data_IF_676563171107
#
_entry.id   IF_676563171107
#
_cell.length_a   1.000
_cell.length_b   1.000
_cell.length_c   1.000
_cell.angle_alpha   90.00
_cell.angle_beta   90.00
_cell.angle_gamma   90.00
#
_symmetry.space_group_name_H-M   'P 1'
#
loop_
_entity.id
_entity.type
_entity.pdbx_description
1 polymer ?
#
# COMPACT_ATOMS: atom_id res chain seq x y z
N UNK A 1 2.46 5.30 23.79
CA UNK A 1 2.32 6.53 24.26
C UNK A 1 2.88 7.03 25.83
N UNK A 2 3.05 8.29 25.81
CA UNK A 2 3.79 8.64 27.52
C UNK A 2 3.97 7.78 28.13
N UNK A 3 5.04 7.70 28.87
CA UNK A 3 4.92 6.43 30.38
C UNK A 3 4.98 5.01 30.10
N UNK A 4 4.66 4.61 28.99
CA UNK A 4 5.04 3.45 28.49
C UNK A 4 6.55 2.84 27.72
N UNK A 5 7.22 2.73 27.95
CA UNK A 5 8.65 2.29 27.52
C UNK A 5 8.40 1.84 26.53
N UNK A 6 8.06 0.71 26.00
CA UNK A 6 7.99 -0.13 25.06
C UNK A 6 7.39 0.53 24.03
N UNK A 7 6.25 1.63 24.35
CA UNK A 7 5.34 2.15 23.19
C UNK A 7 6.04 3.92 22.88
N UNK A 8 7.09 4.42 24.01
CA UNK A 8 8.02 5.28 23.45
C UNK A 8 9.56 5.29 22.83
N UNK A 9 10.39 3.57 23.04
CA UNK A 9 10.87 2.93 21.99
C UNK A 9 10.34 2.80 20.27
N UNK A 10 9.33 2.50 20.33
CA UNK A 10 8.71 2.32 19.02
C UNK A 10 7.34 2.53 18.95
N UNK A 11 7.11 3.85 18.90
CA UNK A 11 6.19 4.57 18.79
C UNK A 11 4.88 4.14 17.70
N UNK A 12 5.80 3.85 16.20
CA UNK A 12 4.97 3.38 15.19
C UNK A 12 4.42 2.16 15.71
N UNK A 13 5.15 1.04 16.18
CA UNK A 13 4.07 -0.32 16.65
C UNK A 13 3.15 -0.18 17.26
N UNK A 14 3.22 0.70 18.11
CA UNK A 14 2.11 1.22 19.21
C UNK A 14 0.96 2.24 18.56
N UNK A 15 0.49 2.86 17.71
CA UNK A 15 0.01 4.09 17.04
C UNK A 15 -1.34 3.11 16.88
N UNK A 16 -1.52 2.05 16.32
CA UNK A 16 -2.84 1.18 16.18
C UNK A 16 -2.54 -0.16 16.46
N UNK A 17 -2.35 -0.40 17.80
CA UNK A 17 -1.62 -1.69 18.35
C UNK A 17 -2.98 -2.70 19.20
N UNK A 18 -3.75 -3.71 18.53
CA UNK A 18 -4.22 -4.47 18.99
C UNK A 18 -3.89 -5.04 20.88
N UNK A 19 -4.58 -6.72 20.97
CA UNK A 19 -3.89 -7.18 21.66
C UNK A 19 -2.29 -7.10 22.30
N UNK A 20 -1.94 -6.48 23.06
CA UNK A 20 -0.32 -7.22 23.37
C UNK A 20 0.11 -7.89 25.07
N UNK A 21 1.19 -8.26 24.83
CA UNK A 21 1.69 -8.32 26.29
C UNK A 21 1.85 -6.98 27.05
N UNK A 22 1.70 -6.67 28.19
CA UNK A 22 2.00 -5.00 28.71
C UNK A 22 2.95 -5.44 29.17
N UNK A 23 3.76 -6.28 29.81
CA UNK A 23 5.34 -6.72 30.55
C UNK A 23 6.42 -6.00 29.47
N UNK A 24 6.18 -6.33 28.12
CA UNK A 24 7.51 -6.72 27.08
C UNK A 24 6.76 -5.95 25.55
N UNK A 25 5.61 -5.77 25.85
CA UNK A 25 5.11 -5.05 24.69
C UNK A 25 4.89 -6.11 23.09
N UNK A 26 5.00 -7.09 23.24
CA UNK A 26 4.83 -8.61 22.37
C UNK A 26 3.80 -8.47 22.11
N UNK A 27 3.49 -8.52 20.34
CA UNK A 27 2.67 -8.37 19.82
C UNK A 27 2.52 -9.79 19.13
N UNK A 28 0.76 -10.94 19.09
CA UNK A 28 0.83 -11.77 17.92
C UNK A 28 0.70 -11.52 16.63
N UNK A 29 2.01 -11.63 15.48
CA UNK A 29 1.83 -11.53 14.74
C UNK A 29 0.90 -13.03 13.84
N UNK A 30 0.14 -12.12 13.00
CA UNK A 30 -0.22 -13.48 12.16
C UNK A 30 -0.01 -13.09 10.92
N UNK A 31 -0.26 -13.29 9.85
CA UNK A 31 -0.16 -13.70 7.98
C UNK A 31 -1.17 -12.97 8.02
N UNK A 32 -1.16 -11.87 7.85
CA UNK A 32 -2.17 -10.82 6.82
C UNK A 32 -1.77 -10.58 5.12
N UNK A 33 -3.00 -10.32 4.57
CA UNK A 33 -3.14 -10.07 2.87
C UNK A 33 -1.64 -8.91 3.13
N UNK A 34 -1.62 -8.22 3.46
CA UNK A 34 -0.25 -6.98 3.22
C UNK A 34 1.11 -7.58 3.45
N UNK A 35 1.16 -8.33 4.38
CA UNK A 35 2.16 -9.27 4.26
C UNK A 35 2.76 -10.34 2.88
N UNK A 36 1.74 -10.81 2.60
CA UNK A 36 1.63 -11.57 1.31
C UNK A 36 2.10 -10.97 0.04
N UNK A 37 1.14 -9.70 0.19
CA UNK A 37 1.64 -8.95 -1.27
C UNK A 37 3.00 -8.26 -1.14
N UNK A 38 3.32 -7.76 0.03
CA UNK A 38 4.91 -6.99 0.10
C UNK A 38 5.71 -8.21 0.01
N UNK A 39 5.86 -9.82 0.76
CA UNK A 39 6.47 -10.75 -0.04
C UNK A 39 6.57 -11.08 -1.62
N UNK A 40 5.22 -10.96 -2.19
CA UNK A 40 5.71 -11.14 -3.49
C UNK A 40 5.91 -10.01 -4.14
N UNK A 41 6.21 -8.82 -3.69
CA UNK A 41 6.49 -8.10 -4.55
C UNK A 41 8.18 -7.72 -4.32
N UNK A 42 8.31 -8.14 -2.78
CA UNK A 42 9.95 -8.37 -2.88
C UNK A 42 10.13 -9.32 -4.21
N UNK A 43 9.23 -10.72 -3.91
CA UNK A 43 10.00 -11.52 -4.74
C UNK A 43 9.87 -11.25 -6.67
N UNK A 44 9.20 -10.77 -7.06
CA UNK A 44 9.12 -9.46 -8.41
C UNK A 44 9.99 -8.77 -8.65
N UNK A 45 10.48 -7.83 -7.59
CA UNK A 45 11.45 -7.10 -7.40
C UNK A 45 12.91 -7.41 -7.71
N UNK A 46 13.31 -8.80 -7.62
CA UNK A 46 14.37 -9.44 -8.03
C UNK A 46 14.63 -9.47 -8.87
N UNK A 47 13.52 -9.82 -9.56
CA UNK A 47 13.99 -10.68 -11.41
C UNK A 47 13.70 -9.03 -11.99
N UNK A 48 12.87 -8.28 -11.52
CA UNK A 48 12.77 -7.00 -12.13
C UNK A 48 13.50 -5.72 -11.27
N UNK A 49 14.36 -4.99 -11.58
CA UNK A 49 14.81 -3.89 -11.20
C UNK A 49 14.00 -2.88 -11.52
N UNK A 50 13.47 -2.60 -12.01
CA UNK A 50 12.24 -1.65 -12.72
C UNK A 50 11.19 -1.49 -11.76
N UNK A 51 10.72 -2.34 -10.99
CA UNK A 51 9.86 -2.36 -9.35
C UNK A 51 10.59 -1.30 -8.91
N UNK A 52 10.09 -0.81 -8.62
CA UNK A 52 9.77 0.37 -6.83
C UNK A 52 8.61 0.39 -6.16
N UNK A 53 8.52 0.50 -4.90
CA UNK A 53 7.42 0.68 -4.37
C UNK A 53 7.49 1.95 -3.69
N UNK A 54 6.13 2.44 -3.50
CA UNK A 54 5.59 4.22 -3.09
C UNK A 54 4.63 3.51 -2.01
N UNK A 55 5.00 4.42 -1.22
CA UNK A 55 3.82 4.61 0.32
C UNK A 55 3.46 6.55 0.68
N UNK A 56 2.32 6.22 1.65
CA UNK A 56 2.21 7.80 2.18
C UNK A 56 2.63 7.35 3.51
N UNK A 57 3.12 7.30 4.14
CA UNK A 57 3.39 7.46 5.70
C UNK A 57 2.57 6.37 6.05
N UNK A 58 2.65 5.31 5.42
CA UNK A 58 2.31 4.03 5.52
C UNK A 58 3.31 2.13 5.36
N UNK A 59 4.30 2.83 5.76
CA UNK A 59 5.20 1.47 5.32
C UNK A 59 4.73 0.27 6.13
N UNK A 60 4.53 0.03 7.37
CA UNK A 60 4.42 -1.15 8.18
C UNK A 60 3.39 -1.76 7.88
N UNK A 61 2.12 -0.29 7.76
CA UNK A 61 0.27 -0.78 7.26
C UNK A 61 0.37 -1.85 6.12
N UNK A 62 1.29 -1.17 5.11
CA UNK A 62 1.06 -2.01 3.82
C UNK A 62 1.86 -3.13 3.48
N UNK A 63 3.02 -3.58 4.63
CA UNK A 63 3.55 -4.78 4.55
C UNK A 63 4.66 -4.09 3.99
N UNK A 64 5.28 -3.21 3.82
CA UNK A 64 6.33 -3.10 2.72
C UNK A 64 8.33 -2.53 3.67
N UNK A 65 7.29 -2.60 4.84
CA UNK A 65 8.75 -2.95 5.96
C UNK A 65 10.04 -3.52 5.43
N UNK A 66 10.01 -4.76 4.75
CA UNK A 66 11.07 -5.87 4.20
C UNK A 66 11.20 -5.23 2.49
N UNK A 67 10.68 -4.67 1.94
CA UNK A 67 10.73 -4.28 0.80
C UNK A 67 11.77 -2.55 1.06
N UNK A 68 11.84 -2.14 1.90
CA UNK A 68 12.12 -1.03 2.14
C UNK A 68 13.66 -1.40 2.61
N UNK A 69 13.98 -2.09 3.35
CA UNK A 69 15.31 -2.90 4.02
C UNK A 69 16.15 -3.59 2.47
N UNK A 70 15.11 -4.50 2.01
CA UNK A 70 16.16 -5.14 0.97
C UNK A 70 16.26 -4.34 -0.12
N UNK A 71 15.59 -3.42 -0.60
CA UNK A 71 15.25 -2.34 -1.98
C UNK A 71 15.64 -0.72 -1.33
N UNK A 72 16.50 -0.31 -0.35
CA UNK A 72 16.21 0.66 0.00
C UNK A 72 16.03 2.14 -0.91
N UNK A 73 16.87 1.89 -2.18
CA UNK A 73 17.04 2.97 -3.52
C UNK A 73 15.94 2.88 -4.34
N UNK A 74 14.79 1.87 -4.51
CA UNK A 74 13.47 1.57 -4.69
C UNK A 74 12.12 1.89 -3.93
N UNK A 75 12.34 2.45 -2.81
CA UNK A 75 11.16 2.47 -1.68
C UNK A 75 11.09 3.70 -1.54
N UNK A 76 10.02 4.51 -1.97
CA UNK A 76 9.63 5.83 -1.65
C UNK A 76 8.73 6.59 -0.49
N UNK A 77 8.49 6.55 0.43
CA UNK A 77 7.53 6.85 1.46
C UNK A 77 7.48 8.45 1.07
N UNK A 78 6.36 8.81 0.40
CA UNK A 78 6.09 10.79 0.16
C UNK A 78 5.64 11.36 1.51
N UNK A 79 5.47 10.60 2.90
CA UNK A 79 4.68 11.50 3.98
C UNK A 79 3.03 10.89 3.90
N UNK A 80 2.65 11.99 4.71
CA UNK A 80 0.83 12.09 4.41
C UNK A 80 0.74 13.11 3.05
N UNK A 81 1.09 12.46 2.13
CA UNK A 81 0.77 12.98 0.81
C UNK A 81 0.02 12.34 -0.02
N UNK A 82 -0.97 11.65 -0.35
CA UNK A 82 -1.36 10.62 -1.47
C UNK A 82 -1.72 11.23 -2.16
N UNK A 83 -1.46 12.54 -3.21
CA UNK A 83 -2.02 13.13 -4.21
C UNK A 83 -0.27 13.00 -4.99
N UNK A 84 0.66 13.61 -4.14
CA UNK A 84 2.09 13.76 -4.56
C UNK A 84 2.08 12.07 -4.83
N UNK A 85 2.08 11.14 -4.22
CA UNK A 85 2.42 9.70 -4.23
C UNK A 85 1.40 9.19 -5.29
N UNK A 86 0.84 9.63 -5.77
CA UNK A 86 -0.50 9.07 -7.35
C UNK A 86 0.84 9.61 -8.50
N UNK A 87 1.07 11.21 -8.14
CA UNK A 87 1.34 12.13 -9.21
C UNK A 87 3.43 11.72 -9.82
N UNK A 88 4.04 11.47 -8.46
CA UNK A 88 5.33 10.59 -8.45
C UNK A 88 5.00 9.36 -9.00
N UNK A 89 4.25 8.57 -9.09
CA UNK A 89 3.87 7.63 -9.72
C UNK A 89 3.83 7.48 -11.14
N UNK A 90 3.09 8.41 -11.17
CA UNK A 90 2.75 8.54 -12.77
C UNK A 90 4.05 9.01 -13.73
N UNK A 91 4.86 10.02 -12.78
CA UNK A 91 5.63 10.21 -13.11
C UNK A 91 7.05 9.50 -13.34
N UNK A 92 7.29 8.51 -12.21
CA UNK A 92 8.28 6.96 -12.61
C UNK A 92 8.14 5.59 -13.80
N UNK A 93 6.44 6.11 -13.89
CA UNK A 93 6.06 5.32 -14.95
C UNK A 93 6.48 5.47 -16.75
N UNK A 94 6.29 7.19 -16.63
CA UNK A 94 6.65 8.01 -18.01
C UNK A 94 7.98 7.38 -17.71
N UNK A 95 9.46 7.01 -16.88
CA UNK A 95 10.82 7.15 -16.95
C UNK A 95 10.78 5.36 -17.38
N UNK A 96 9.90 4.84 -17.15
CA UNK A 96 9.96 3.18 -18.11
C UNK A 96 9.81 2.22 -16.46
N UNK A 97 9.90 3.15 -15.11
CA UNK A 97 9.58 2.70 -13.88
C UNK A 97 8.81 1.35 -13.80
N UNK A 98 8.55 0.54 -13.03
CA UNK A 98 7.33 0.13 -12.50
C UNK A 98 6.92 0.34 -11.06
N UNK A 99 6.23 1.32 -10.90
CA UNK A 99 5.81 1.94 -9.24
C UNK A 99 4.48 0.90 -8.99
N UNK A 100 4.75 0.67 -7.99
CA UNK A 100 3.66 0.06 -7.18
C UNK A 100 3.31 1.29 -5.84
N UNK A 101 2.14 1.73 -5.64
CA UNK A 101 1.97 2.79 -4.75
C UNK A 101 0.68 1.68 -3.77
N UNK A 102 1.67 1.24 -2.82
CA UNK A 102 0.72 0.76 -1.75
C UNK A 102 -0.08 1.76 -0.46
N UNK A 103 -1.64 1.92 -0.50
CA UNK A 103 -1.83 2.81 -0.25
C UNK A 103 -3.26 2.44 0.58
N UNK A 104 -3.66 2.58 1.56
CA UNK A 104 -5.12 2.16 2.59
C UNK A 104 -6.01 2.78 1.62
N UNK A 105 -7.32 1.82 1.23
CA UNK A 105 -8.02 2.69 0.24
C UNK A 105 -9.34 3.82 0.82
N UNK A 106 -9.45 4.33 1.78
CA UNK A 106 -9.95 5.49 2.61
C UNK A 106 -9.14 6.53 2.52
N UNK A 107 -7.89 6.60 1.77
CA UNK A 107 -7.03 7.57 1.96
C UNK A 107 -6.31 7.88 0.42
N UNK A 108 -6.72 6.73 -0.33
CA UNK A 108 -6.86 6.81 -1.86
C UNK A 108 -7.52 7.96 -2.32
N UNK A 109 -8.76 7.90 -1.68
CA UNK A 109 -10.04 9.04 -2.23
C UNK A 109 -9.09 9.99 -2.73
N UNK A 110 -8.50 10.87 -1.83
CA UNK A 110 -7.72 12.27 -1.62
C UNK A 110 -6.64 12.37 -3.33
N UNK A 111 -6.54 10.82 -3.58
CA UNK A 111 -5.84 11.03 -4.79
C UNK A 111 -6.84 11.36 -6.10
N UNK A 112 -8.19 11.40 -5.98
CA UNK A 112 -8.99 11.00 -7.25
C UNK A 112 -8.24 11.30 -8.47
N UNK A 113 -7.93 12.94 -8.77
CA UNK A 113 -7.81 14.01 -9.66
C UNK A 113 -6.88 13.42 -10.08
N UNK A 114 -5.59 13.45 -9.17
CA UNK A 114 -4.39 13.02 -9.89
C UNK A 114 -4.45 11.70 -10.38
N UNK A 115 -4.67 10.44 -9.73
CA UNK A 115 -5.48 9.33 -10.88
C UNK A 115 -6.00 9.32 -11.99
N UNK A 116 -6.76 10.54 -12.00
CA UNK A 116 -7.28 10.96 -13.47
C UNK A 116 -6.42 11.23 -14.07
N UNK A 117 -6.06 11.85 -13.85
CA UNK A 117 -5.11 13.09 -15.12
C UNK A 117 -4.02 12.95 -15.19
N UNK A 118 -3.04 12.28 -13.98
CA UNK A 118 -1.83 12.13 -14.26
C UNK A 118 -1.40 10.32 -14.64
N UNK A 119 -2.37 9.71 -14.05
CA UNK A 119 -2.22 8.26 -14.85
C UNK A 119 -3.18 7.82 -15.63
N UNK A 120 -5.27 7.80 -15.58
CA UNK A 120 -5.52 7.38 -16.48
C UNK A 120 -5.62 8.08 -17.98
N UNK A 121 -5.68 9.46 -18.16
CA UNK A 121 -5.63 10.12 -19.32
C UNK A 121 -4.48 9.74 -19.70
N UNK A 122 -3.61 9.48 -19.33
CA UNK A 122 -1.85 8.77 -19.96
C UNK A 122 -1.58 7.57 -20.39
N UNK A 123 -2.72 7.04 -19.56
CA UNK A 123 -3.07 5.41 -19.70
C UNK A 123 -1.22 5.26 -19.34
N UNK A 124 -0.63 5.28 -18.46
CA UNK A 124 0.58 4.69 -17.59
C UNK A 124 0.39 3.61 -16.83
N UNK A 125 1.52 2.71 -16.68
CA UNK A 125 1.49 1.26 -16.02
C UNK A 125 1.64 1.74 -14.74
N UNK A 126 0.74 1.91 -14.03
CA UNK A 126 0.81 2.38 -12.12
C UNK A 126 0.04 1.31 -12.05
N UNK A 127 1.14 0.40 -10.56
CA UNK A 127 -0.24 -0.35 -9.98
C UNK A 127 -0.33 -0.15 -8.74
N UNK A 128 -1.37 0.13 -8.04
CA UNK A 128 -2.15 0.16 -6.85
C UNK A 128 -2.31 -0.81 -6.30
N UNK A 129 -1.95 -0.74 -4.85
CA UNK A 129 -1.73 -1.87 -4.04
C UNK A 129 -2.73 -1.43 -2.99
N UNK A 130 -4.08 -1.55 -2.84
CA UNK A 130 -5.05 -1.06 -2.03
C UNK A 130 -5.43 -2.17 -1.36
N UNK A 131 -5.07 -1.43 0.14
CA UNK A 131 -5.32 -2.00 1.69
C UNK A 131 -6.29 -1.51 2.04
N UNK A 132 -6.88 -2.37 3.35
CA UNK A 132 -8.01 -1.68 3.75
C UNK A 132 -9.26 -1.54 3.34
N UNK A 133 -9.50 -2.72 1.96
CA UNK A 133 -10.50 -2.52 1.36
C UNK A 133 -12.11 -3.42 1.80
N UNK A 134 -13.23 -2.80 1.77
CA UNK A 134 -14.16 -3.10 2.52
C UNK A 134 -14.30 -2.57 3.87
N UNK A 135 -15.00 -3.51 4.92
CA UNK A 135 -15.64 -3.28 5.95
C UNK A 135 -14.28 -3.88 6.88
N UNK A 136 -13.36 -3.02 7.67
CA UNK A 136 -12.25 -3.11 8.58
C UNK A 136 -12.30 -2.67 9.80
N UNK A 137 -13.23 -3.65 10.33
CA UNK A 137 -13.45 -3.50 11.84
C UNK A 137 -12.41 -3.04 13.01
N UNK A 138 -11.40 -3.16 12.71
CA UNK A 138 -10.04 -2.70 13.62
C UNK A 138 -9.52 -1.55 13.89
N UNK A 139 -9.78 -0.71 12.26
CA UNK A 139 -9.47 0.51 12.20
C UNK A 139 -10.31 1.59 12.28
N UNK A 140 -11.57 1.18 12.73
CA UNK A 140 -12.47 2.10 13.28
C UNK A 140 -13.71 2.42 12.10
N UNK A 141 -14.52 3.51 12.48
CA UNK A 141 -15.41 4.38 11.22
C UNK A 141 -14.91 5.20 10.24
N UNK A 142 -13.46 5.66 10.22
CA UNK A 142 -12.37 6.24 9.45
C UNK A 142 -12.10 5.79 8.28
N UNK A 143 -11.91 4.59 8.32
CA UNK A 143 -10.92 3.47 7.75
C UNK A 143 -11.78 2.53 6.62
N UNK A 144 -13.02 2.56 6.17
CA UNK A 144 -14.12 2.02 5.96
C UNK A 144 -13.99 1.70 4.32
N UNK A 145 -13.06 0.65 3.76
CA UNK A 145 -12.50 0.71 2.11
C UNK A 145 -14.17 0.24 1.22
N UNK A 146 -15.15 1.22 1.45
CA UNK A 146 -16.77 0.76 0.68
C UNK A 146 -16.53 1.36 -0.45
N UNK A 147 -15.80 2.54 -0.73
CA UNK A 147 -15.84 3.32 -2.19
C UNK A 147 -15.27 2.80 -2.86
N UNK A 148 -14.32 1.84 -2.97
CA UNK A 148 -13.46 1.60 -3.85
C UNK A 148 -14.19 0.92 -5.83
N UNK A 149 -15.18 0.59 -5.47
CA UNK A 149 -15.79 -0.02 -7.05
C UNK A 149 -16.45 1.09 -7.31
N UNK A 150 -17.42 1.88 -6.81
CA UNK A 150 -17.85 3.31 -7.00
C UNK A 150 -16.36 4.17 -7.51
N UNK A 151 -15.62 4.51 -7.03
CA UNK A 151 -14.78 5.42 -7.04
C UNK A 151 -13.97 5.25 -8.73
N UNK A 152 -13.52 3.49 -8.61
CA UNK A 152 -12.81 3.01 -10.60
C UNK A 152 -13.78 3.10 -11.11
N UNK A 153 -15.14 3.11 -11.11
CA UNK A 153 -15.82 2.86 -12.14
C UNK A 153 -16.11 3.92 -12.54
N UNK A 154 -16.03 4.87 -11.99
CA UNK A 154 -15.87 6.64 -12.97
C UNK A 154 -15.14 7.24 -13.32
N UNK A 155 -14.22 6.47 -13.52
CA UNK A 155 -12.62 6.32 -14.17
C UNK A 155 -12.54 6.45 -15.59
N UNK A 156 -11.74 6.52 -16.04
CA UNK A 156 -11.62 6.31 -18.11
C UNK A 156 -11.40 4.95 -17.73
N UNK A 157 -11.94 4.47 -19.56
CA UNK A 157 -11.39 2.87 -19.56
C UNK A 157 -10.28 2.30 -19.95
N UNK A 158 -9.68 1.92 -19.41
CA UNK A 158 -8.08 0.79 -19.08
C UNK A 158 -7.83 0.83 -17.55
N UNK A 159 -8.63 1.02 -16.56
CA UNK A 159 -8.08 0.24 -15.25
C UNK A 159 -8.81 -0.74 -15.31
N UNK A 160 -7.92 -1.50 -14.55
CA UNK A 160 -8.38 -3.15 -14.50
C UNK A 160 -8.28 -2.87 -12.79
N UNK A 161 -8.97 -3.44 -12.44
CA UNK A 161 -9.49 -3.87 -11.01
C UNK A 161 -9.72 -5.01 -10.49
N UNK A 162 -8.86 -5.70 -9.53
CA UNK A 162 -8.92 -6.98 -8.74
C UNK A 162 -9.00 -7.37 -7.50
N UNK A 163 -9.82 -8.30 -7.48
CA UNK A 163 -10.61 -8.28 -5.77
C UNK A 163 -9.80 -9.99 -5.99
N UNK A 164 -8.94 -10.06 -5.32
CA UNK A 164 -8.30 -11.55 -4.94
C UNK A 164 -9.03 -12.40 -3.89
N UNK A 165 -9.49 -13.47 -3.90
CA UNK A 165 -10.03 -14.27 -2.79
C UNK A 165 -9.53 -14.94 -2.13
N UNK A 166 -8.31 -15.18 -2.48
CA UNK A 166 -7.10 -16.09 -2.03
C UNK A 166 -5.69 -15.60 -1.98
N UNK A 167 -4.69 -16.53 -1.12
CA UNK A 167 -3.51 -15.25 -1.28
C UNK A 167 -2.48 -15.99 -2.81
N UNK A 168 -3.19 -16.94 -3.18
CA UNK A 168 -2.51 -17.54 -4.51
C UNK A 168 -2.62 -16.66 -5.57
N UNK A 169 -4.39 -16.21 -5.78
CA UNK A 169 -4.83 -15.26 -6.67
C UNK A 169 -4.18 -13.78 -6.38
N UNK A 170 -3.59 -13.37 -5.08
CA UNK A 170 -3.51 -12.11 -4.79
C UNK A 170 -1.87 -12.43 -5.68
N UNK A 171 -1.32 -13.25 -5.72
CA UNK A 171 0.17 -13.37 -6.12
C UNK A 171 0.50 -13.11 -7.27
N UNK A 172 -0.72 -14.02 -8.07
CA UNK A 172 -0.91 -14.08 -9.52
C UNK A 172 -1.54 -12.64 -10.27
N UNK A 173 -2.32 -12.32 -9.73
CA UNK A 173 -2.40 -11.06 -9.76
C UNK A 173 -1.86 -9.71 -9.76
N UNK A 174 -0.96 -9.61 -9.03
CA UNK A 174 0.11 -8.98 -8.91
C UNK A 174 1.58 -8.95 -9.98
N UNK A 175 1.36 -9.99 -10.32
CA UNK A 175 2.39 -10.35 -11.45
C UNK A 175 1.92 -10.73 -12.35
N UNK A 176 0.46 -10.59 -12.73
CA UNK A 176 0.05 -10.39 -14.06
C UNK A 176 0.16 -8.91 -14.27
N UNK A 177 -0.06 -8.34 -13.27
CA UNK A 177 -0.14 -6.23 -12.97
C UNK A 177 0.92 -5.71 -13.44
N UNK A 178 2.02 -6.80 -13.29
CA UNK A 178 3.66 -5.88 -13.29
C UNK A 178 4.80 -6.42 -14.52
#
# INVERSE_FOLDING_TARGET
GRGYAPAEKNPEKFHGVGKFNVADGATKSGNNNSLVFANELCRLAEKDSRIVAVTAAMTSGTGLTEFKKRFPERFFDVGIAEQHGVTMSAGMAVEGLKPVFAVYSTFLQRGYDQLLHDVCLQKLPVVFGIDRAGLVGADGETHQGVYDIAYFSTLPRGIKLFSPSSTNELCAMLDYAL
#
